data_IF_843122213166
#
_entry.id   IF_843122213166
#
_cell.length_a   1.000
_cell.length_b   1.000
_cell.length_c   1.000
_cell.angle_alpha   90.00
_cell.angle_beta   90.00
_cell.angle_gamma   90.00
#
_symmetry.space_group_name_H-M   'P 1'
#
loop_
_entity.id
_entity.type
_entity.pdbx_description
1 polymer ?
#
# COMPACT_ATOMS: atom_id res chain seq x y z
N UNK A 1 27.61 28.11 16.49
CA UNK A 1 26.33 27.72 16.13
C UNK A 1 26.21 27.55 15.57
N UNK A 2 26.35 27.26 15.48
CA UNK A 2 25.79 26.77 14.51
C UNK A 2 24.50 26.27 14.58
N UNK A 3 24.07 25.45 14.61
CA UNK A 3 23.39 25.16 14.04
C UNK A 3 22.55 25.27 13.33
N UNK A 4 21.90 24.97 13.33
CA UNK A 4 21.27 24.87 12.39
C UNK A 4 21.01 24.54 11.14
N UNK A 5 21.50 24.19 10.73
CA UNK A 5 21.46 23.07 9.27
C UNK A 5 20.70 22.18 9.30
N UNK A 6 20.87 21.71 10.53
CA UNK A 6 20.36 20.63 10.75
C UNK A 6 18.83 20.62 10.64
N UNK A 7 18.09 21.78 11.01
CA UNK A 7 16.65 21.85 11.06
C UNK A 7 16.23 21.40 9.79
N UNK A 8 17.04 22.01 8.05
CA UNK A 8 16.78 21.73 6.78
C UNK A 8 16.39 20.42 7.04
N UNK A 9 17.13 19.61 7.18
CA UNK A 9 17.00 18.25 6.70
C UNK A 9 15.86 17.57 7.01
N UNK A 10 15.59 18.05 8.41
CA UNK A 10 14.81 17.40 9.17
C UNK A 10 13.15 17.75 8.92
N UNK A 11 13.43 19.17 8.35
CA UNK A 11 12.06 19.32 7.21
C UNK A 11 11.47 18.40 6.28
N UNK A 12 12.83 17.96 5.25
CA UNK A 12 12.53 17.67 4.18
C UNK A 12 11.65 16.38 4.36
N UNK A 13 12.64 15.57 5.24
CA UNK A 13 12.42 14.05 5.69
C UNK A 13 11.08 13.96 6.20
N UNK A 14 10.33 15.17 6.97
CA UNK A 14 8.63 15.20 7.59
C UNK A 14 7.64 15.66 6.38
N UNK A 15 8.01 16.40 5.29
CA UNK A 15 7.26 15.97 4.37
C UNK A 15 7.51 14.70 3.47
N UNK A 16 7.80 14.49 3.55
CA UNK A 16 8.06 13.03 2.69
C UNK A 16 7.42 11.94 4.03
N UNK A 17 7.03 12.17 4.77
CA UNK A 17 6.11 11.24 5.74
C UNK A 17 4.67 11.14 5.70
N UNK A 18 3.88 10.22 5.90
CA UNK A 18 2.25 10.66 5.95
C UNK A 18 2.67 10.23 7.69
N UNK A 19 1.54 10.77 8.31
CA UNK A 19 1.32 10.56 9.72
C UNK A 19 0.62 8.97 9.66
N UNK A 20 0.91 8.25 10.52
CA UNK A 20 0.04 6.58 10.29
C UNK A 20 -0.01 6.51 12.10
N UNK A 21 -1.87 6.68 11.93
CA UNK A 21 -2.37 6.83 13.35
C UNK A 21 -2.23 5.40 13.98
N UNK A 22 -1.82 5.07 15.14
CA UNK A 22 -1.82 3.83 16.01
C UNK A 22 -3.14 3.36 15.79
N UNK A 23 -3.57 1.74 15.39
CA UNK A 23 -4.25 0.70 14.89
C UNK A 23 -4.98 0.66 16.55
N UNK A 24 -6.60 0.86 16.19
CA UNK A 24 -7.31 0.17 17.32
C UNK A 24 -6.92 -1.07 17.66
N UNK A 25 -7.27 -1.19 19.36
CA UNK A 25 -7.17 -3.01 19.47
C UNK A 25 -7.39 -3.80 18.72
N UNK A 26 -6.47 -5.19 18.11
CA UNK A 26 -7.28 -5.74 17.66
C UNK A 26 -7.06 -5.55 15.65
N UNK A 27 -6.77 -4.14 15.56
CA UNK A 27 -6.96 -3.96 14.37
C UNK A 27 -5.28 -3.24 13.74
N UNK A 28 -5.56 -3.31 12.79
CA UNK A 28 -3.44 -2.81 12.14
C UNK A 28 -3.59 -2.08 10.84
N UNK A 29 -2.28 -1.62 10.64
CA UNK A 29 -2.82 -0.44 9.99
C UNK A 29 -1.51 -0.97 8.73
N UNK A 30 -1.69 -0.44 7.37
CA UNK A 30 -1.07 -0.81 6.35
C UNK A 30 -0.21 0.32 5.86
N UNK A 31 0.96 0.31 5.45
CA UNK A 31 1.32 1.64 4.29
C UNK A 31 2.48 1.27 3.37
N UNK A 32 2.29 2.11 2.51
CA UNK A 32 3.75 1.66 1.93
C UNK A 32 3.56 2.75 0.69
N UNK A 33 4.59 2.99 -0.68
CA UNK A 33 4.94 3.52 -1.67
C UNK A 33 4.49 3.18 -2.94
N UNK A 34 3.44 3.79 -3.97
CA UNK A 34 3.57 3.45 -5.16
C UNK A 34 4.18 3.94 -6.20
N UNK A 35 5.15 3.51 -6.78
CA UNK A 35 6.36 4.05 -7.52
C UNK A 35 5.84 3.56 -9.27
N UNK A 36 6.68 4.25 -10.12
CA UNK A 36 6.45 3.67 -11.29
C UNK A 36 7.59 2.72 -11.65
N UNK A 37 7.46 1.67 -12.27
CA UNK A 37 8.32 0.53 -12.46
C UNK A 37 9.41 1.12 -13.85
N UNK A 38 9.26 2.00 -14.73
CA UNK A 38 9.87 2.87 -15.56
C UNK A 38 10.76 3.49 -15.66
N UNK A 39 9.99 4.63 -14.54
CA UNK A 39 10.68 6.11 -14.24
C UNK A 39 10.69 5.99 -12.87
N UNK A 40 10.62 5.75 -11.64
CA UNK A 40 10.68 5.86 -10.51
C UNK A 40 9.74 6.87 -9.43
N UNK A 41 8.94 7.37 -10.37
CA UNK A 41 8.07 8.49 -10.00
C UNK A 41 6.76 7.89 -8.99
N UNK A 42 6.24 8.84 -8.28
CA UNK A 42 5.38 8.37 -7.44
C UNK A 42 4.03 8.21 -8.12
N UNK A 43 3.11 7.33 -7.82
CA UNK A 43 1.45 7.94 -8.60
C UNK A 43 0.97 8.51 -6.99
N UNK A 44 0.06 9.62 -7.64
CA UNK A 44 -0.63 11.11 -6.97
C UNK A 44 -2.34 9.99 -7.14
N UNK A 45 -2.32 9.96 -6.04
CA UNK A 45 -4.19 9.72 -6.10
C UNK A 45 -4.36 8.79 -6.86
N UNK A 46 -3.81 7.62 -6.86
CA UNK A 46 -3.87 6.04 -6.90
C UNK A 46 -4.60 5.18 -6.08
N UNK A 47 -5.63 4.39 -6.40
CA UNK A 47 -6.38 3.65 -5.49
C UNK A 47 -5.86 2.76 -5.41
N UNK A 48 -5.11 2.33 -4.28
CA UNK A 48 -5.05 1.24 -3.95
C UNK A 48 -5.97 0.48 -3.18
N UNK A 49 -5.90 -1.03 -3.34
CA UNK A 49 -7.29 -1.89 -2.11
C UNK A 49 -6.45 -2.67 -1.72
N UNK A 50 -6.84 -3.38 -0.82
CA UNK A 50 -6.51 -4.94 -0.12
C UNK A 50 -7.54 -6.13 -0.35
N UNK A 51 -7.36 -7.01 -1.12
CA UNK A 51 -8.02 -8.19 -1.22
C UNK A 51 -7.91 -9.33 -0.48
N UNK A 52 -8.96 -10.09 0.26
CA UNK A 52 -8.38 -11.11 1.18
C UNK A 52 -8.26 -12.48 0.39
N UNK A 53 -6.77 -13.05 1.00
CA UNK A 53 -6.72 -14.20 0.52
C UNK A 53 -7.08 -14.96 1.68
N UNK A 54 -8.27 -15.76 0.61
CA UNK A 54 -8.90 -17.24 1.71
C UNK A 54 -8.44 -18.90 1.09
N UNK A 55 -7.90 -19.34 2.24
CA UNK A 55 -6.93 -20.39 1.93
C UNK A 55 -7.84 -21.74 1.89
N UNK A 56 -7.97 -22.48 0.97
CA UNK A 56 -8.85 -23.69 1.66
C UNK A 56 -7.60 -25.14 1.18
N UNK A 57 -7.82 -25.76 2.43
CA UNK A 57 -7.04 -27.01 2.43
C UNK A 57 -6.71 -27.59 0.91
N UNK A 58 -5.74 -27.80 0.77
CA UNK A 58 -5.18 -28.43 -0.11
C UNK A 58 -4.97 -27.12 -1.77
N UNK A 59 -5.39 -26.24 -1.06
CA UNK A 59 -5.63 -25.29 -2.86
C UNK A 59 -3.83 -24.09 -2.31
N UNK A 60 -3.82 -23.16 -3.44
CA UNK A 60 -3.00 -22.12 -3.04
C UNK A 60 -3.38 -21.32 -2.60
N UNK A 61 -4.73 -21.07 -2.62
CA UNK A 61 -5.16 -20.04 -1.59
C UNK A 61 -6.21 -18.74 -3.06
N UNK A 62 -7.30 -18.31 -2.81
CA UNK A 62 -7.62 -17.74 -3.88
C UNK A 62 -7.56 -15.72 -3.07
N UNK A 63 -7.45 -14.65 -3.71
CA UNK A 63 -8.09 -14.07 -3.09
C UNK A 63 -9.34 -13.31 -3.76
N UNK A 64 -9.90 -12.47 -2.70
CA UNK A 64 -11.16 -11.81 -3.06
C UNK A 64 -11.30 -10.12 -3.16
N UNK A 65 -11.59 -9.93 -4.24
CA UNK A 65 -12.04 -8.16 -3.97
C UNK A 65 -13.29 -8.30 -4.04
N UNK A 66 -13.43 -7.65 -3.24
CA UNK A 66 -15.36 -6.61 -2.91
C UNK A 66 -15.09 -5.04 -3.04
N UNK A 67 -15.39 -4.88 -3.81
CA UNK A 67 -15.67 -3.33 -4.00
C UNK A 67 -16.02 -2.53 -2.89
N UNK A 68 -17.34 -3.27 -2.09
CA UNK A 68 -17.87 -2.44 -1.05
C UNK A 68 -17.22 -2.79 0.31
N UNK A 69 -16.36 -3.76 0.35
CA UNK A 69 -15.79 -3.92 1.84
C UNK A 69 -14.70 -4.06 2.08
N UNK A 70 -13.87 -4.56 0.68
CA UNK A 70 -12.50 -4.51 0.52
C UNK A 70 -12.13 -3.42 0.93
N UNK A 71 -10.71 -3.03 1.81
CA UNK A 71 -10.16 -1.87 1.88
C UNK A 71 -9.35 -0.95 1.12
N UNK A 72 -9.72 -0.18 0.80
CA UNK A 72 -9.21 1.10 0.07
C UNK A 72 -8.65 2.38 0.29
N UNK A 73 -7.90 2.50 -0.52
CA UNK A 73 -7.42 4.36 -0.26
C UNK A 73 -7.02 4.37 -1.22
N UNK A 74 -6.00 6.09 -1.32
CA UNK A 74 -5.59 6.97 -2.41
C UNK A 74 -4.48 6.77 -2.11
N UNK A 75 -3.09 7.04 -3.20
CA UNK A 75 -1.48 7.81 -2.47
C UNK A 75 -1.55 9.13 -2.80
N UNK A 76 -0.74 9.55 -2.24
CA UNK A 76 -0.65 11.02 -1.61
C UNK A 76 0.14 11.60 -2.92
N UNK A 77 0.94 12.74 -2.62
CA UNK A 77 1.37 13.00 -3.90
C UNK A 77 3.01 12.61 -3.82
N UNK A 78 3.59 12.11 -3.23
CA UNK A 78 4.61 11.07 -2.75
C UNK A 78 3.91 9.82 -3.09
N UNK A 79 3.49 9.20 -3.61
CA UNK A 79 2.84 7.71 -4.15
C UNK A 79 2.54 7.00 -2.63
N UNK A 80 2.24 7.50 -1.51
CA UNK A 80 2.26 6.97 -0.21
C UNK A 80 0.82 7.11 0.16
N UNK A 81 0.70 5.49 0.63
CA UNK A 81 -0.55 4.97 0.79
C UNK A 81 -0.89 4.79 2.73
N UNK A 82 -1.93 4.79 3.01
CA UNK A 82 -2.33 4.54 4.06
C UNK A 82 -3.41 3.57 4.44
N UNK A 83 -3.61 2.28 4.89
CA UNK A 83 -4.94 2.21 5.75
C UNK A 83 -5.01 1.47 6.63
N UNK A 84 -6.04 2.39 7.34
CA UNK A 84 -6.33 2.24 9.21
C UNK A 84 -7.25 1.53 9.22
N UNK A 85 -6.85 1.18 10.62
CA UNK A 85 -7.28 -0.20 11.30
C UNK A 85 -8.37 -0.98 10.55
N UNK A 86 -7.22 -1.84 9.62
CA UNK A 86 -7.91 -3.10 8.54
C UNK A 86 -7.92 -4.06 9.82
N UNK A 87 -8.72 -5.16 8.73
CA UNK A 87 -8.93 -6.78 9.94
C UNK A 87 -7.39 -7.38 9.65
N UNK A 88 -6.88 -7.97 10.93
CA UNK A 88 -5.96 -8.75 10.92
C UNK A 88 -5.70 -10.13 10.07
N UNK A 89 -5.28 -10.33 8.56
CA UNK A 89 -5.54 -11.72 7.91
C UNK A 89 -4.96 -11.17 6.88
N UNK A 90 -4.43 -12.38 5.57
CA UNK A 90 -3.87 -12.03 4.90
C UNK A 90 -4.20 -11.36 3.36
N UNK A 91 -3.41 -10.53 2.78
CA UNK A 91 -4.25 -10.06 1.73
C UNK A 91 -2.62 -10.05 0.57
N UNK A 92 -3.40 -9.69 -0.24
CA UNK A 92 -2.95 -9.24 -1.88
C UNK A 92 -3.11 -7.86 -2.31
N UNK A 93 -2.11 -7.29 -2.53
CA UNK A 93 -2.05 -5.83 -2.84
C UNK A 93 -2.46 -5.33 -4.34
N UNK A 94 -3.55 -4.93 -4.82
CA UNK A 94 -3.81 -4.14 -5.82
C UNK A 94 -4.15 -3.02 -6.40
N UNK A 95 -3.07 -2.24 -7.48
CA UNK A 95 -3.39 -0.88 -7.62
C UNK A 95 -3.77 -0.79 -8.77
N UNK A 96 -4.41 0.54 -8.42
CA UNK A 96 -5.36 1.29 -9.59
C UNK A 96 -6.69 0.70 -9.85
N UNK A 97 -8.00 1.30 -10.92
CA UNK A 97 -9.14 1.12 -10.99
C UNK A 97 -9.75 -0.33 -11.89
N UNK A 98 -10.14 -1.19 -10.66
CA UNK A 98 -10.25 -2.37 -10.50
C UNK A 98 -11.56 -2.47 -12.05
N UNK A 99 -12.02 -1.44 -12.38
CA UNK A 99 -13.00 -1.25 -13.36
C UNK A 99 -12.43 -0.83 -14.74
N UNK A 100 -11.22 -0.75 -14.15
CA UNK A 100 -10.52 -0.07 -16.15
C UNK A 100 -9.17 -0.62 -16.23
N UNK A 101 -8.28 -0.07 -15.10
CA UNK A 101 -7.01 -0.52 -15.29
C UNK A 101 -6.32 -0.73 -13.95
N UNK A 102 -5.72 -1.78 -13.88
CA UNK A 102 -5.37 -2.17 -12.92
C UNK A 102 -3.62 -3.28 -12.42
N UNK A 103 -3.64 -3.46 -11.85
CA UNK A 103 -2.36 -4.29 -11.74
C UNK A 103 -2.44 -5.24 -10.01
N UNK A 104 -1.91 -6.15 -10.12
CA UNK A 104 -1.64 -7.33 -8.95
C UNK A 104 -0.05 -6.88 -8.62
N UNK A 105 -0.11 -7.06 -7.24
CA UNK A 105 1.56 -6.70 -7.19
C UNK A 105 1.98 -8.54 -6.67
N UNK A 106 2.61 -8.68 -7.82
CA UNK A 106 3.04 -10.12 -7.52
C UNK A 106 4.79 -10.29 -7.30
N UNK A 107 5.18 -11.60 -6.84
CA UNK A 107 6.31 -11.67 -5.84
C UNK A 107 7.02 -12.20 -8.01
N UNK A 108 8.52 -12.47 -7.26
CA UNK A 108 9.43 -12.81 -8.39
C UNK A 108 9.02 -13.43 -9.77
N UNK A 109 8.49 -14.47 -9.11
CA UNK A 109 8.02 -15.55 -9.46
C UNK A 109 6.58 -15.46 -10.86
N UNK A 110 5.71 -14.19 -10.07
CA UNK A 110 4.85 -14.29 -11.24
C UNK A 110 3.36 -13.90 -10.27
N UNK A 111 3.35 -14.39 -9.33
CA UNK A 111 2.41 -14.92 -8.42
C UNK A 111 2.09 -13.72 -7.93
N UNK A 112 0.54 -13.68 -7.37
CA UNK A 112 0.24 -12.55 -6.50
C UNK A 112 0.83 -12.55 -5.55
N UNK A 113 1.99 -11.44 -4.09
CA UNK A 113 2.51 -11.33 -3.12
C UNK A 113 1.20 -11.03 -2.19
N UNK A 114 1.51 -11.91 -1.15
CA UNK A 114 0.75 -11.68 -0.18
C UNK A 114 1.40 -11.27 1.08
N UNK A 115 0.31 -10.77 2.03
CA UNK A 115 1.12 -9.92 2.91
C UNK A 115 0.44 -10.46 4.43
N UNK A 116 0.86 -11.43 5.46
CA UNK A 116 0.23 -11.35 6.51
C UNK A 116 -0.04 -10.16 7.44
N UNK A 117 -0.92 -9.65 7.94
CA UNK A 117 -1.04 -8.57 8.28
C UNK A 117 -1.77 -8.88 9.75
N UNK A 118 -0.92 -9.03 10.92
CA UNK A 118 -1.17 -8.93 12.05
C UNK A 118 -1.94 -8.12 13.08
N UNK A 119 -3.01 -8.40 14.50
CA UNK A 119 -3.24 -7.08 15.19
C UNK A 119 -2.25 -6.41 15.71
N UNK A 120 -2.51 -5.34 15.84
CA UNK A 120 -2.09 -4.45 16.73
C UNK A 120 -1.00 -3.55 15.67
N UNK A 121 -0.39 -4.43 14.62
CA UNK A 121 0.84 -3.50 14.34
C UNK A 121 0.69 -2.54 13.15
N UNK A 122 1.93 -1.66 12.37
CA UNK A 122 1.90 -1.14 11.46
C UNK A 122 2.10 -1.89 10.48
N UNK A 123 2.14 -2.29 9.24
CA UNK A 123 2.88 -2.74 8.43
C UNK A 123 3.23 -2.17 7.37
N UNK A 124 4.52 -2.26 7.35
CA UNK A 124 4.85 -1.38 5.96
C UNK A 124 5.45 -2.02 4.74
N UNK A 125 4.82 -2.08 3.79
CA UNK A 125 5.16 -2.91 2.67
C UNK A 125 6.44 -2.53 1.70
N UNK A 126 6.83 -0.75 2.12
CA UNK A 126 8.18 -0.44 1.15
C UNK A 126 7.55 -0.27 -0.04
N UNK A 127 8.54 -0.10 -1.03
CA UNK A 127 8.32 0.65 -2.40
C UNK A 127 7.08 -0.46 -3.23
N UNK A 128 6.19 -0.15 -3.40
CA UNK A 128 5.66 -1.35 -5.00
C UNK A 128 5.89 -0.60 -6.14
N UNK A 129 6.67 -1.40 -6.73
CA UNK A 129 7.20 -0.87 -8.63
C UNK A 129 5.85 -1.68 -9.38
N UNK A 130 5.04 0.11 -9.78
CA UNK A 130 4.13 -1.11 -10.87
C UNK A 130 4.21 -0.53 -12.42
N UNK A 131 3.82 -1.25 -13.06
CA UNK A 131 4.15 -0.84 -14.81
C UNK A 131 2.72 -0.31 -15.21
N UNK A 132 1.74 -0.22 -14.76
CA UNK A 132 0.72 0.64 -15.18
C UNK A 132 1.03 1.90 -15.08
N UNK A 133 -0.07 2.98 -16.01
CA UNK A 133 0.72 4.47 -16.78
C UNK A 133 -0.27 4.90 -15.39
N UNK A 134 0.31 6.23 -14.89
CA UNK A 134 -0.56 7.05 -14.00
C UNK A 134 -2.05 7.53 -14.67
N UNK A 135 -3.11 7.42 -14.08
CA UNK A 135 -4.34 8.17 -14.82
C UNK A 135 -4.15 9.84 -15.45
N UNK A 136 -4.80 10.12 -16.53
CA UNK A 136 -4.03 11.40 -17.01
C UNK A 136 -5.55 12.20 -16.72
N UNK A 137 -5.97 13.15 -15.86
CA UNK A 137 -6.82 13.97 -15.84
C UNK A 137 -7.68 14.42 -16.69
#
# INVERSE_FOLDING_TARGET
MIFMSACSSNGQDLEEKMVIPQPEPGMASVTGRVLSKKNGSPFTGTIVRLAEVVREEGSEGLYILDQAFSPGTKTNDNGLFVFENVEAMEYVIIVGDVESIYEVITNESGTPQTWEVLSDEILDVGDLHVLLEPTQP
#
